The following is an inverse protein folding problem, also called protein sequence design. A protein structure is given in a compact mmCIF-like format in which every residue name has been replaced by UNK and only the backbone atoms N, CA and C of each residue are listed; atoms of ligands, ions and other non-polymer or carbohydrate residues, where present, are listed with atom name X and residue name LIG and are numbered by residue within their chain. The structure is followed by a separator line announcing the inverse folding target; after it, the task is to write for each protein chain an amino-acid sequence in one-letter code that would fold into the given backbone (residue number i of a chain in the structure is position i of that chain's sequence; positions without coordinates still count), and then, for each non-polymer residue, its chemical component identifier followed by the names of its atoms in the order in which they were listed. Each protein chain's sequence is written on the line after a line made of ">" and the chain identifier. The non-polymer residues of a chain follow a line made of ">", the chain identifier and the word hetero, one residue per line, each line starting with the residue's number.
data_IF_059457993565
#
_entry.id   IF_059457993565
#
_cell.length_a   1.000
_cell.length_b   1.000
_cell.length_c   1.000
_cell.angle_alpha   90.00
_cell.angle_beta   90.00
_cell.angle_gamma   90.00
#
_symmetry.space_group_name_H-M   'P 1'
#
loop_
_entity.id
_entity.type
_entity.pdbx_description
1 polymer ?
#
# COMPACT_ATOMS: atom_id res chain seq x y z
N UNK A 1 1.00 -1.56 25.44
CA UNK A 1 2.14 -1.18 24.75
C UNK A 1 2.22 0.43 24.19
N UNK A 2 2.92 1.07 24.88
CA UNK A 2 2.93 2.55 24.93
C UNK A 2 3.98 2.89 23.82
N UNK A 3 3.48 3.31 22.26
CA UNK A 3 4.39 3.52 21.39
C UNK A 3 4.79 5.04 21.03
N UNK A 4 5.75 5.64 21.28
CA UNK A 4 5.76 7.25 21.32
C UNK A 4 4.93 7.90 20.06
N UNK A 5 4.32 8.82 20.34
CA UNK A 5 3.54 9.49 18.92
C UNK A 5 5.00 9.83 18.46
N UNK A 6 4.56 10.08 16.78
CA UNK A 6 5.09 10.76 16.14
C UNK A 6 4.98 11.93 16.25
N UNK A 7 6.02 12.86 15.89
CA UNK A 7 6.48 14.38 15.95
C UNK A 7 6.31 14.88 14.56
N UNK A 8 6.96 14.16 13.61
CA UNK A 8 7.30 14.29 12.29
C UNK A 8 6.92 13.08 11.43
N UNK A 9 6.45 12.78 10.61
CA UNK A 9 6.13 11.71 9.40
C UNK A 9 4.79 11.36 9.41
N UNK A 10 4.77 10.03 8.80
CA UNK A 10 4.13 9.57 8.22
C UNK A 10 3.42 8.36 9.28
N UNK A 11 1.78 8.31 9.10
CA UNK A 11 1.06 7.37 9.64
C UNK A 11 -0.12 6.77 8.97
N UNK A 12 0.21 5.11 8.17
CA UNK A 12 -0.63 4.70 7.79
C UNK A 12 -1.41 3.60 8.74
N UNK A 13 -3.37 4.13 8.50
CA UNK A 13 -4.05 3.48 9.35
C UNK A 13 -4.85 2.70 8.72
N UNK A 14 -5.75 2.63 9.48
CA UNK A 14 -6.91 1.47 9.01
C UNK A 14 -6.59 0.25 7.48
N UNK A 15 -5.06 0.00 8.23
CA UNK A 15 -4.66 -1.22 7.19
C UNK A 15 -5.35 -2.60 7.58
N UNK A 16 -5.93 -3.27 6.56
CA UNK A 16 -6.84 -4.27 6.41
C UNK A 16 -5.40 -5.14 7.68
N UNK A 17 -5.84 -5.87 8.60
CA UNK A 17 -5.01 -6.96 9.47
C UNK A 17 -4.32 -8.20 8.67
N UNK A 18 -3.12 -8.23 8.91
CA UNK A 18 -2.22 -9.16 7.75
C UNK A 18 -1.54 -8.43 7.06
N UNK A 19 -2.27 -7.18 6.35
CA UNK A 19 -1.38 -6.70 5.33
C UNK A 19 -0.16 -5.63 5.28
N UNK A 20 0.20 -5.11 6.54
CA UNK A 20 1.33 -4.56 7.00
C UNK A 20 2.42 -4.98 6.21
N UNK A 21 2.70 -5.67 6.44
CA UNK A 21 4.22 -6.70 5.87
C UNK A 21 4.36 -6.66 4.32
N UNK A 22 3.20 -6.74 3.40
CA UNK A 22 2.81 -6.44 2.21
C UNK A 22 3.07 -5.28 1.87
N UNK A 23 2.91 -4.01 2.69
CA UNK A 23 2.78 -2.82 2.69
C UNK A 23 4.18 -2.32 2.56
N UNK A 24 4.99 -2.65 3.59
CA UNK A 24 6.26 -2.57 4.47
C UNK A 24 7.00 -2.53 2.92
N UNK A 25 6.68 -3.94 2.39
CA UNK A 25 7.90 -4.45 1.21
C UNK A 25 7.83 -3.82 0.10
N UNK A 26 6.03 -3.89 -0.55
CA UNK A 26 6.22 -2.97 -2.28
C UNK A 26 6.59 -1.39 -1.46
N UNK A 27 6.03 -0.86 -0.43
CA UNK A 27 6.52 0.40 -0.48
C UNK A 27 8.61 0.79 -0.34
N UNK A 28 9.09 -0.26 -0.24
CA UNK A 28 10.42 -0.28 0.38
C UNK A 28 10.92 0.04 1.55
N UNK A 29 10.20 0.40 2.32
CA UNK A 29 10.47 0.94 3.87
C UNK A 29 11.28 0.11 4.80
N UNK A 30 11.73 -0.93 3.93
CA UNK A 30 13.45 -1.32 4.62
C UNK A 30 14.46 -0.41 4.63
N UNK A 31 14.45 0.26 3.74
CA UNK A 31 15.38 0.84 2.46
C UNK A 31 15.76 2.19 3.17
N UNK A 32 14.64 2.27 4.19
CA UNK A 32 14.67 3.95 4.94
C UNK A 32 15.71 3.85 6.85
N UNK A 33 16.31 5.22 6.75
CA UNK A 33 16.97 5.28 7.82
C UNK A 33 16.21 5.54 9.09
N UNK A 34 15.23 5.93 8.84
CA UNK A 34 14.18 6.66 10.04
C UNK A 34 13.89 5.28 11.07
N UNK A 35 12.98 5.55 12.35
CA UNK A 35 12.26 4.85 12.84
C UNK A 35 10.95 4.49 11.83
N UNK A 36 10.64 3.07 12.54
CA UNK A 36 9.55 2.99 11.77
C UNK A 36 9.22 1.51 12.52
N UNK A 37 7.74 1.87 13.35
CA UNK A 37 6.97 1.28 13.90
C UNK A 37 5.59 0.86 13.17
N UNK A 38 5.64 -1.10 13.18
CA UNK A 38 4.60 -1.57 12.75
C UNK A 38 3.82 -2.02 13.71
N UNK A 39 2.26 -1.53 13.99
CA UNK A 39 0.92 -2.81 14.48
C UNK A 39 0.60 -3.50 14.59
N UNK A 40 0.63 -4.82 14.22
CA UNK A 40 0.07 -5.68 13.77
C UNK A 40 -1.69 -5.73 15.02
N UNK A 41 -2.51 -6.45 14.75
CA UNK A 41 -3.68 -6.56 15.21
C UNK A 41 -3.79 -5.30 16.19
N UNK A 42 -3.73 -3.93 16.14
CA UNK A 42 -4.35 -2.74 16.89
C UNK A 42 -6.03 -3.04 16.87
N UNK A 43 -7.00 -2.79 18.25
CA UNK A 43 -7.90 -2.58 18.47
C UNK A 43 -8.56 -1.17 17.14
N UNK A 44 -9.79 -1.75 16.68
CA UNK A 44 -10.85 -1.34 15.51
C UNK A 44 -11.84 -0.92 15.85
N UNK A 45 -12.82 0.27 15.69
CA UNK A 45 -13.87 -0.09 16.18
C UNK A 45 -14.80 -0.82 15.41
N UNK A 46 -13.84 -0.75 14.15
CA UNK A 46 -15.48 -0.94 12.70
C UNK A 46 -15.24 -2.94 12.28
N UNK A 47 -13.50 -3.25 12.59
CA UNK A 47 -13.43 -4.46 12.29
C UNK A 47 -12.77 -5.87 13.24
N UNK A 48 -12.99 -5.17 14.31
CA UNK A 48 -12.19 -5.63 15.24
C UNK A 48 -10.57 -5.03 15.35
N UNK A 49 -9.84 -5.88 14.06
CA UNK A 49 -8.49 -5.34 14.50
C UNK A 49 -7.78 -4.76 13.08
N UNK A 50 -6.66 -3.90 13.46
CA UNK A 50 -6.15 -3.49 11.94
C UNK A 50 -4.87 -3.37 12.71
N UNK A 51 -4.46 -3.05 11.04
CA UNK A 51 -2.27 -2.51 11.24
C UNK A 51 -2.12 -1.46 11.20
N UNK A 52 -1.14 -0.56 11.81
CA UNK A 52 -0.85 0.43 11.73
C UNK A 52 0.99 0.67 11.56
N UNK A 53 1.16 1.51 10.37
CA UNK A 53 2.29 1.71 10.39
C UNK A 53 2.86 3.19 10.39
N UNK A 54 3.96 3.18 11.27
CA UNK A 54 4.40 4.85 11.95
C UNK A 54 5.69 5.08 10.81
N UNK A 55 5.80 5.72 10.61
CA UNK A 55 7.09 6.12 9.57
C UNK A 55 7.66 8.00 10.27
N UNK A 56 8.53 7.51 11.01
CA UNK A 56 9.23 8.95 11.70
C UNK A 56 10.01 9.47 10.77
N UNK A 57 9.31 9.97 9.57
CA UNK A 57 10.35 10.77 8.24
C UNK A 57 9.39 11.71 7.46
N UNK A 58 9.00 12.47 6.17
CA UNK A 58 8.13 12.66 5.56
C UNK A 58 8.82 12.35 4.41
N UNK A 59 8.34 10.93 3.82
CA UNK A 59 8.16 10.64 2.67
C UNK A 59 7.17 10.83 2.13
N UNK A 60 7.56 10.67 0.40
CA UNK A 60 6.97 10.44 -0.42
C UNK A 60 6.81 9.23 -0.70
N UNK A 61 4.95 8.46 -0.61
CA UNK A 61 4.47 7.34 -0.46
C UNK A 61 3.81 7.36 -1.49
N UNK A 62 3.82 6.03 -2.41
CA UNK A 62 3.31 5.56 -3.66
C UNK A 62 1.80 5.54 -3.62
N UNK A 63 0.64 6.57 -3.22
CA UNK A 63 -0.67 6.36 -2.97
C UNK A 63 -1.10 5.77 -4.06
N UNK A 64 -0.96 5.48 -4.91
CA UNK A 64 -1.56 4.29 -6.07
C UNK A 64 -1.25 2.90 -5.79
N UNK A 65 0.12 2.63 -5.59
CA UNK A 65 0.49 1.14 -5.02
C UNK A 65 -0.38 1.02 -3.38
N UNK A 66 -0.60 1.50 -2.80
CA UNK A 66 -1.43 1.33 -1.15
C UNK A 66 -2.40 1.40 -1.84
N UNK A 67 -3.42 1.96 -2.52
CA UNK A 67 -4.31 2.06 -2.57
C UNK A 67 -4.70 0.06 -3.03
N UNK A 68 -3.98 -0.19 -4.35
CA UNK A 68 -4.46 -1.15 -4.69
C UNK A 68 -4.12 -2.60 -3.50
N UNK A 69 -3.14 -2.66 -2.56
CA UNK A 69 -3.01 -3.43 -1.48
C UNK A 69 -3.80 -3.02 -1.06
N UNK A 70 -4.29 -1.74 -0.16
CA UNK A 70 -5.51 -1.63 0.94
C UNK A 70 -6.03 -0.87 0.44
N UNK A 71 -7.40 -0.48 0.01
CA UNK A 71 -8.26 0.22 -0.71
C UNK A 71 -8.59 1.17 0.90
N UNK A 72 -8.82 0.59 1.79
CA UNK A 72 -9.50 1.41 3.45
C UNK A 72 -8.32 1.91 4.01
N UNK A 73 -7.03 1.39 3.86
CA UNK A 73 -5.94 2.73 4.34
C UNK A 73 -6.06 3.88 4.00
N UNK A 74 -5.52 4.87 5.55
CA UNK A 74 -5.75 5.98 5.27
C UNK A 74 -3.98 6.19 5.27
N UNK A 75 -3.61 7.68 5.05
CA UNK A 75 -2.30 8.24 5.41
C UNK A 75 -2.26 9.80 5.88
N UNK A 76 -1.91 9.64 7.33
CA UNK A 76 -1.81 11.02 7.84
C UNK A 76 -0.52 11.26 7.53
N UNK A 77 -0.45 12.75 7.51
CA UNK A 77 0.72 13.36 7.71
C UNK A 77 0.94 14.00 8.90
N UNK A 78 2.08 13.87 9.78
CA UNK A 78 1.92 14.68 11.05
C UNK A 78 3.12 15.43 10.85
N UNK A 79 2.98 16.72 11.57
CA UNK A 79 4.12 17.67 11.56
C UNK A 79 3.58 18.21 13.10
N UNK A 80 5.08 18.31 13.91
CA UNK A 80 4.57 18.90 15.64
C UNK A 80 3.57 18.16 16.50
N UNK A 81 3.31 16.82 16.04
CA UNK A 81 2.48 16.31 16.80
C UNK A 81 1.02 16.63 16.42
N UNK A 82 1.02 17.22 15.13
CA UNK A 82 -0.54 17.47 14.77
C UNK A 82 -0.47 16.57 13.28
N UNK A 83 -1.86 15.68 13.27
CA UNK A 83 -2.11 15.73 11.64
C UNK A 83 -2.82 16.94 11.12
N UNK A 84 -1.75 16.87 9.74
CA UNK A 84 -1.90 18.47 9.01
C UNK A 84 -2.35 18.30 7.83
N UNK A 85 -2.03 16.63 7.41
CA UNK A 85 -3.26 16.41 6.24
C UNK A 85 -3.34 14.85 6.47
N UNK A 86 -4.69 14.76 5.78
CA UNK A 86 -5.27 13.71 5.78
C UNK A 86 -5.02 12.67 4.47
N UNK A 87 -4.53 12.17 3.32
CA UNK A 87 -4.57 11.71 1.94
C UNK A 87 -5.68 10.76 2.21
N UNK A 88 -6.37 10.87 1.52
CA UNK A 88 -7.33 9.80 0.77
C UNK A 88 -6.77 8.99 -0.65
N UNK A 89 -7.00 7.26 -0.36
CA UNK A 89 -6.57 6.43 -1.09
C UNK A 89 -7.63 6.69 -2.96
N UNK A 90 -6.70 6.35 -3.91
CA UNK A 90 -7.65 6.49 -4.77
C UNK A 90 -7.13 5.54 -5.77
N UNK A 91 -7.79 4.87 -6.35
CA UNK A 91 -7.14 3.57 -7.37
C UNK A 91 -6.74 4.30 -8.48
N UNK A 92 -5.25 4.13 -8.74
CA UNK A 92 -5.07 4.65 -10.50
C UNK A 92 -5.82 3.45 -11.25
N UNK A 93 -5.47 4.73 -12.76
CA UNK A 93 -5.56 3.53 -14.32
C UNK A 93 -5.11 2.69 -14.23
N UNK A 94 -3.80 3.08 -14.12
CA UNK A 94 -2.68 2.11 -14.21
C UNK A 94 -1.01 2.10 -13.25
N UNK A 95 -1.17 0.95 -12.92
CA UNK A 95 -0.10 0.22 -12.68
C UNK A 95 1.15 -0.68 -13.08
N UNK A 96 2.44 0.10 -12.39
CA UNK A 96 3.72 -0.96 -13.07
C UNK A 96 4.44 -1.46 -11.84
N UNK A 97 4.27 -2.79 -12.09
CA UNK A 97 5.18 -3.60 -11.13
C UNK A 97 4.63 -3.43 -9.71
N UNK A 98 3.62 -3.46 -9.06
CA UNK A 98 2.98 -3.64 -7.87
C UNK A 98 2.71 -4.82 -8.01
N UNK A 99 2.18 -5.61 -8.73
CA UNK A 99 1.46 -7.16 -9.22
C UNK A 99 2.69 -7.81 -10.20
N UNK A 100 2.16 -8.99 -10.00
CA UNK A 100 2.61 -9.82 -11.75
C UNK A 100 1.77 -10.21 -11.62
N UNK A 101 1.60 -10.49 -13.53
CA UNK A 101 1.39 -11.89 -13.73
C UNK A 101 0.62 -12.80 -13.18
N UNK A 102 -0.46 -13.73 -13.04
CA UNK A 102 -0.23 -15.33 -12.80
C UNK A 102 -0.13 -16.26 -14.03
N UNK A 103 -0.50 -15.10 -14.89
CA UNK A 103 -0.35 -16.08 -15.97
C UNK A 103 1.09 -16.70 -16.78
N UNK A 104 1.57 -18.15 -16.62
CA UNK A 104 3.05 -18.29 -17.00
C UNK A 104 3.26 -18.34 -18.47
N UNK A 105 2.11 -18.21 -19.58
CA UNK A 105 2.39 -18.17 -20.86
C UNK A 105 2.02 -16.06 -20.72
N UNK A 106 2.15 -15.49 -20.51
CA UNK A 106 2.22 -14.09 -20.66
C UNK A 106 3.86 -13.95 -20.74
N UNK A 107 4.16 -13.05 -21.37
CA UNK A 107 5.31 -12.32 -21.70
C UNK A 107 6.16 -11.79 -20.71
N UNK A 108 5.45 -10.96 -19.58
CA UNK A 108 5.68 -10.37 -18.49
C UNK A 108 6.66 -11.55 -17.20
N UNK A 109 5.86 -13.04 -17.69
CA UNK A 109 6.26 -13.94 -17.20
C UNK A 109 7.44 -14.31 -17.60
N UNK A 110 7.71 -14.79 -18.86
CA UNK A 110 8.86 -15.34 -19.64
C UNK A 110 10.26 -14.48 -20.04
N UNK A 111 9.36 -13.40 -20.00
CA UNK A 111 10.77 -12.03 -20.12
C UNK A 111 10.56 -11.35 -19.32
N UNK A 112 12.06 -11.46 -18.19
CA UNK A 112 11.86 -10.88 -17.01
C UNK A 112 12.10 -9.30 -17.00
N UNK A 113 12.72 -8.86 -18.23
CA UNK A 113 12.73 -7.47 -18.85
C UNK A 113 11.69 -6.29 -18.67
N UNK A 114 10.41 -7.20 -18.89
CA UNK A 114 9.16 -6.50 -19.37
C UNK A 114 8.26 -6.24 -18.28
N UNK A 115 7.72 -5.00 -18.08
CA UNK A 115 7.11 -4.78 -16.90
C UNK A 115 6.56 -4.95 -16.71
N UNK A 116 5.42 -5.47 -15.06
CA UNK A 116 4.08 -6.12 -15.09
C UNK A 116 3.24 -4.83 -15.37
N UNK A 117 2.50 -4.71 -16.35
CA UNK A 117 1.87 -3.23 -16.26
C UNK A 117 0.28 -4.02 -16.28
N UNK A 118 -0.68 -3.03 -15.03
CA UNK A 118 -2.44 -3.51 -15.08
C UNK A 118 -3.02 -1.77 -15.51
N UNK A 119 -4.14 -2.63 -15.99
CA UNK A 119 -5.09 -1.48 -16.48
C UNK A 119 -6.56 -2.18 -15.46
N UNK A 120 -6.93 -0.96 -14.79
CA UNK A 120 -8.07 -0.80 -13.83
C UNK A 120 -9.63 -1.29 -14.95
N UNK A 121 -10.04 -1.95 -14.91
CA UNK A 121 -11.30 -2.32 -15.62
C UNK A 121 -12.43 -2.72 -14.91
N UNK A 122 -12.63 -2.40 -13.72
CA UNK A 122 -13.90 -2.17 -12.90
C UNK A 122 -13.40 -1.22 -11.53
N UNK A 123 -13.76 0.19 -11.33
CA UNK A 123 -13.32 0.51 -10.20
C UNK A 123 -13.73 0.07 -8.75
N UNK A 124 -15.39 -0.35 -9.19
CA UNK A 124 -16.28 -0.87 -7.80
C UNK A 124 -15.62 -1.91 -7.19
N UNK A 125 -15.18 -2.92 -7.91
CA UNK A 125 -14.56 -4.46 -7.51
C UNK A 125 -13.09 -4.11 -7.54
N UNK A 126 -12.00 -2.97 -7.58
CA UNK A 126 -10.82 -2.56 -8.07
C UNK A 126 -10.51 -3.94 -8.62
N UNK A 127 -10.85 -4.28 -9.84
CA UNK A 127 -10.42 -5.17 -10.88
C UNK A 127 -9.73 -4.72 -11.74
N UNK A 128 -8.46 -5.09 -11.76
CA UNK A 128 -7.18 -4.72 -12.81
C UNK A 128 -7.31 -6.34 -13.76
N UNK A 129 -6.34 -5.84 -14.87
CA UNK A 129 -6.03 -6.83 -16.14
C UNK A 129 -4.66 -6.39 -16.53
N UNK A 130 -3.81 -7.53 -16.58
CA UNK A 130 -2.40 -7.23 -17.63
C UNK A 130 -2.68 -6.94 -19.02
N UNK A 131 -2.02 -5.96 -19.56
CA UNK A 131 -2.44 -5.66 -20.38
C UNK A 131 -1.66 -6.22 -21.67
N UNK A 132 -1.39 -7.49 -21.19
CA UNK A 132 -0.37 -8.23 -22.36
C UNK A 132 -1.19 -9.14 -22.62
N UNK A 133 -2.27 -10.00 -21.80
CA UNK A 133 -2.92 -11.18 -21.73
C UNK A 133 -4.24 -11.14 -21.75
N UNK A 134 -4.33 -10.06 -20.73
CA UNK A 134 -5.96 -9.59 -20.11
C UNK A 134 -6.25 -10.25 -19.39
N UNK A 135 -5.46 -11.09 -18.07
CA UNK A 135 -5.66 -11.68 -17.18
C UNK A 135 -6.08 -11.33 -15.74
N UNK A 136 -7.10 -11.75 -15.65
CA UNK A 136 -7.26 -10.54 -13.95
C UNK A 136 -6.20 -10.99 -12.91
N UNK A 137 -6.16 -9.67 -12.35
CA UNK A 137 -4.82 -9.65 -11.48
C UNK A 137 -5.21 -10.37 -10.26
N UNK A 138 -4.38 -11.24 -8.99
CA UNK A 138 -5.16 -11.65 -7.81
C UNK A 138 -4.37 -10.14 -6.77
N UNK A 139 -5.00 -9.94 -5.53
CA UNK A 139 -5.20 -8.41 -5.25
C UNK A 139 -4.55 -9.28 -3.72
#
# INVERSE_FOLDING_TARGET
>A
MNIDSIINGIVIDHITAGKAMQIYNQLNLDALNCQIAIIKNASSNKNGTKDIIKIADAIDIDLGALAVICPTATVNVIRDGMVIEKRDLKLPERIENVMRCKNPRCITTTEQEIKHIFVLTNAETAEYRCIYCDTKANN
#
